data_IF_938268982007
#
_entry.id   IF_938268982007
#
_cell.length_a   1.000
_cell.length_b   1.000
_cell.length_c   1.000
_cell.angle_alpha   90.00
_cell.angle_beta   90.00
_cell.angle_gamma   90.00
#
_symmetry.space_group_name_H-M   'P 1'
#
loop_
_entity.id
_entity.type
_entity.pdbx_description
1 polymer ?
#
# COMPACT_ATOMS: atom_id res chain seq x y z
N UNK A 1 17.09 -17.20 6.67
CA UNK A 1 16.26 -16.38 6.71
C UNK A 1 14.60 -17.01 6.29
N UNK A 2 14.61 -17.99 7.20
CA UNK A 2 13.00 -19.14 7.35
C UNK A 2 12.77 -19.01 8.74
N UNK A 3 12.90 -18.32 9.44
CA UNK A 3 12.57 -18.76 10.95
C UNK A 3 11.44 -17.87 11.63
N UNK A 4 11.69 -16.79 11.32
CA UNK A 4 10.69 -15.79 11.56
C UNK A 4 9.66 -15.03 10.60
N UNK A 5 8.75 -15.76 9.31
CA UNK A 5 8.68 -14.87 7.82
C UNK A 5 8.07 -13.67 8.14
N UNK A 6 7.06 -13.57 9.68
CA UNK A 6 6.16 -12.45 9.65
C UNK A 6 7.01 -11.18 10.10
N UNK A 7 7.99 -11.68 10.90
CA UNK A 7 8.99 -10.71 11.86
C UNK A 7 9.56 -10.12 10.80
N UNK A 8 10.56 -10.78 9.86
CA UNK A 8 11.15 -10.33 8.69
C UNK A 8 10.18 -9.47 7.96
N UNK A 9 8.74 -9.71 7.54
CA UNK A 9 7.97 -9.05 6.59
C UNK A 9 8.13 -7.64 7.24
N UNK A 10 7.45 -7.59 8.95
CA UNK A 10 7.34 -6.38 9.68
C UNK A 10 8.72 -6.11 9.69
N UNK A 11 9.70 -5.94 9.56
CA UNK A 11 10.90 -5.30 9.85
C UNK A 11 11.28 -4.89 8.03
N UNK A 12 11.05 -5.30 7.16
CA UNK A 12 11.53 -4.97 5.47
C UNK A 12 10.21 -4.04 5.56
N UNK A 13 9.11 -3.94 6.03
CA UNK A 13 7.86 -3.57 5.31
C UNK A 13 8.20 -2.01 5.87
N UNK A 14 8.42 -1.91 7.10
CA UNK A 14 8.51 -0.65 8.25
C UNK A 14 10.09 0.16 8.36
N UNK A 15 10.93 -0.90 7.21
CA UNK A 15 12.54 -0.13 6.71
C UNK A 15 12.12 0.31 5.09
N UNK A 16 11.11 0.08 4.57
CA UNK A 16 10.93 0.72 3.15
C UNK A 16 10.07 1.49 3.17
N UNK A 17 9.13 1.84 4.25
CA UNK A 17 8.27 2.49 4.44
C UNK A 17 9.13 4.16 4.89
N UNK A 18 9.74 3.55 6.09
CA UNK A 18 10.54 4.95 6.34
C UNK A 18 12.10 5.35 5.77
N UNK A 19 12.27 4.63 4.51
CA UNK A 19 13.45 4.52 3.25
C UNK A 19 12.29 5.61 2.20
N UNK A 20 11.60 4.84 2.03
CA UNK A 20 10.39 5.91 1.17
C UNK A 20 10.32 7.25 1.57
N UNK A 21 9.78 7.59 2.91
CA UNK A 21 9.70 8.92 3.41
C UNK A 21 10.76 9.65 3.24
N UNK A 22 12.22 8.86 4.10
CA UNK A 22 13.41 10.02 3.86
C UNK A 22 13.32 10.59 2.74
N UNK A 23 13.59 9.57 1.51
CA UNK A 23 13.91 10.39 -0.04
C UNK A 23 12.86 11.09 -0.35
N UNK A 24 11.37 11.09 -0.08
CA UNK A 24 10.27 11.51 0.21
C UNK A 24 10.88 13.29 0.60
N UNK A 25 10.98 13.11 1.75
CA UNK A 25 11.53 14.59 2.24
C UNK A 25 12.88 15.04 1.54
N UNK A 26 13.67 14.43 1.79
CA UNK A 26 15.70 14.84 1.22
C UNK A 26 15.63 15.22 -0.70
N UNK A 27 15.19 13.90 -0.97
CA UNK A 27 15.20 14.10 -2.57
C UNK A 27 14.36 14.72 -3.06
N UNK A 28 13.03 14.51 -2.73
CA UNK A 28 11.60 15.12 -3.75
C UNK A 28 11.16 16.74 -3.35
N UNK A 29 11.08 16.67 -1.66
CA UNK A 29 10.72 17.62 -1.29
C UNK A 29 11.99 18.52 -1.08
N UNK A 30 13.30 18.36 -0.92
CA UNK A 30 14.35 19.14 -0.64
C UNK A 30 14.99 19.85 0.55
N UNK A 31 14.28 18.71 1.62
CA UNK A 31 14.46 19.41 2.76
C UNK A 31 15.76 19.07 2.94
N UNK A 32 16.17 20.08 3.90
CA UNK A 32 17.59 19.69 4.70
C UNK A 32 17.90 18.68 5.47
N UNK A 33 18.60 17.84 5.73
CA UNK A 33 18.97 17.22 6.70
C UNK A 33 18.75 17.02 7.76
N UNK A 34 19.22 18.58 8.23
CA UNK A 34 18.77 19.09 9.82
C UNK A 34 17.14 19.67 10.03
N UNK A 35 16.49 19.19 9.07
CA UNK A 35 14.97 20.02 8.84
C UNK A 35 14.23 18.26 8.61
N UNK A 36 14.72 17.63 8.82
CA UNK A 36 13.90 16.16 8.66
C UNK A 36 12.57 16.19 9.42
N UNK A 37 11.16 16.12 9.44
CA UNK A 37 9.91 15.89 9.74
C UNK A 37 9.95 14.39 10.86
N UNK A 38 10.49 14.07 11.69
CA UNK A 38 10.61 12.60 12.35
C UNK A 38 9.33 12.19 12.56
N UNK A 39 8.09 13.20 13.35
CA UNK A 39 6.79 13.11 13.39
C UNK A 39 6.18 11.97 12.18
N UNK A 40 6.38 12.39 10.80
CA UNK A 40 6.36 12.08 9.86
C UNK A 40 6.95 10.54 9.38
N UNK A 41 7.80 11.03 9.70
CA UNK A 41 8.83 9.32 9.49
C UNK A 41 8.42 8.32 10.87
N UNK A 42 7.43 8.73 12.04
CA UNK A 42 7.32 7.83 12.54
C UNK A 42 5.69 7.30 11.99
N UNK A 43 5.39 8.53 11.69
CA UNK A 43 3.85 7.89 11.03
C UNK A 43 3.89 6.80 9.63
N UNK A 44 4.92 6.85 9.06
CA UNK A 44 5.33 6.32 7.98
C UNK A 44 5.93 4.41 8.21
N UNK A 45 6.41 4.71 9.68
CA UNK A 45 7.04 3.64 10.30
C UNK A 45 6.20 3.02 11.10
N UNK A 46 5.27 2.96 11.95
CA UNK A 46 4.00 2.45 12.43
C UNK A 46 3.02 2.01 11.35
N UNK A 47 2.99 2.86 10.57
CA UNK A 47 1.94 2.19 9.55
C UNK A 47 2.77 1.34 8.75
N UNK A 48 4.25 1.73 8.19
CA UNK A 48 4.57 0.69 7.72
C UNK A 48 4.58 -1.25 8.38
N UNK A 49 4.85 -0.48 9.70
CA UNK A 49 4.72 -1.81 10.81
C UNK A 49 3.22 -2.85 10.67
N UNK A 50 2.20 -2.03 11.21
CA UNK A 50 1.27 -2.78 11.49
C UNK A 50 0.26 -3.00 10.33
N UNK A 51 -0.02 -1.91 8.99
CA UNK A 51 -0.54 -2.17 8.22
C UNK A 51 -0.28 -2.98 7.01
N UNK A 52 0.98 -2.43 6.80
CA UNK A 52 1.84 -3.09 5.42
C UNK A 52 2.69 -4.84 6.14
N UNK A 53 3.19 -4.30 7.37
CA UNK A 53 3.88 -5.15 7.73
C UNK A 53 2.71 -6.84 8.39
N UNK A 54 1.64 -6.15 9.30
CA UNK A 54 0.70 -6.94 9.69
C UNK A 54 -0.08 -7.51 8.55
N UNK A 55 -1.40 -6.50 8.41
CA UNK A 55 -2.49 -6.91 8.24
C UNK A 55 -2.48 -7.12 6.37
N UNK A 56 -1.29 -6.55 6.05
CA UNK A 56 -1.18 -6.49 4.36
C UNK A 56 -0.78 -8.02 4.30
N UNK A 57 0.08 -8.50 5.02
CA UNK A 57 0.81 -10.05 5.05
C UNK A 57 -0.54 -11.00 5.09
N UNK A 58 -1.23 -11.01 6.07
CA UNK A 58 -2.46 -11.55 6.41
C UNK A 58 -3.27 -11.67 5.05
N UNK A 59 -3.95 -10.84 4.83
CA UNK A 59 -4.34 -10.59 3.87
C UNK A 59 -4.02 -11.12 2.29
N UNK A 60 -2.89 -10.85 2.24
CA UNK A 60 -2.77 -11.30 0.49
C UNK A 60 -2.38 -13.08 0.66
N UNK A 61 -1.39 -13.69 1.81
CA UNK A 61 -1.12 -14.75 2.11
C UNK A 61 -2.46 -15.70 2.36
N UNK A 62 -3.23 -15.34 3.30
CA UNK A 62 -4.44 -16.00 4.10
C UNK A 62 -5.69 -16.12 3.27
N UNK A 63 -6.04 -14.28 2.54
CA UNK A 63 -7.09 -14.17 1.90
C UNK A 63 -7.17 -14.61 0.67
N UNK A 64 -6.09 -13.67 -0.36
CA UNK A 64 -6.09 -13.67 -1.11
C UNK A 64 -6.12 -14.92 -2.33
N UNK A 65 -4.42 -15.77 -1.90
CA UNK A 65 -4.47 -17.14 -2.24
C UNK A 65 -5.61 -17.86 -2.14
N UNK A 66 -6.54 -18.30 -0.94
CA UNK A 66 -7.47 -19.17 -1.53
C UNK A 66 -8.61 -18.46 -2.21
N UNK A 67 -9.23 -17.14 -2.79
CA UNK A 67 -10.08 -16.62 -3.43
C UNK A 67 -9.75 -16.84 -4.83
N UNK A 68 -8.80 -16.89 -5.21
CA UNK A 68 -8.18 -16.92 -6.84
C UNK A 68 -7.21 -18.27 -6.93
N UNK A 69 -7.12 -18.72 -7.85
CA UNK A 69 -6.06 -20.30 -8.31
C UNK A 69 -6.38 -19.41 -9.83
N UNK A 70 -4.52 -18.75 -9.31
CA UNK A 70 -4.33 -18.35 -10.78
C UNK A 70 -3.17 -18.85 -11.60
N UNK A 71 -2.23 -19.98 -11.18
CA UNK A 71 -1.48 -20.38 -11.82
C UNK A 71 -1.30 -20.75 -12.94
N UNK A 72 -2.61 -21.40 -13.29
CA UNK A 72 -2.76 -21.64 -15.01
C UNK A 72 -2.76 -20.25 -15.86
N UNK A 73 -3.35 -19.15 -15.18
CA UNK A 73 -3.24 -18.14 -16.09
C UNK A 73 -2.14 -17.23 -16.50
N UNK A 74 -1.68 -17.44 -15.22
CA UNK A 74 -0.31 -16.27 -15.21
C UNK A 74 0.92 -16.76 -15.76
N UNK A 75 0.81 -18.25 -15.84
CA UNK A 75 2.23 -18.79 -16.33
C UNK A 75 1.88 -19.23 -18.18
N UNK A 76 1.04 -18.56 -18.34
CA UNK A 76 0.41 -18.78 -20.45
C UNK A 76 1.11 -17.77 -20.51
N UNK A 77 1.42 -17.93 -22.23
CA UNK A 77 2.28 -17.01 -23.05
C UNK A 77 1.28 -15.40 -23.05
N UNK A 78 1.84 -14.25 -23.20
CA UNK A 78 0.72 -12.96 -23.26
C UNK A 78 -0.56 -13.48 -24.64
N UNK A 79 0.09 -13.62 -25.48
CA UNK A 79 -0.96 -14.06 -26.77
C UNK A 79 -1.76 -15.10 -26.15
N UNK A 80 -2.16 -16.16 -25.30
CA UNK A 80 -2.92 -16.80 -24.86
C UNK A 80 -3.70 -16.38 -23.85
N UNK A 81 -3.11 -15.91 -22.60
CA UNK A 81 -3.94 -15.17 -21.99
C UNK A 81 -4.80 -13.78 -22.04
N UNK A 82 -4.72 -13.24 -23.47
CA UNK A 82 -5.89 -12.94 -24.01
C UNK A 82 -7.30 -13.24 -24.80
N UNK A 83 -7.20 -14.70 -24.95
CA UNK A 83 -8.02 -15.53 -24.99
C UNK A 83 -8.62 -16.37 -24.23
N UNK A 84 -7.88 -16.61 -22.99
CA UNK A 84 -8.22 -17.00 -21.40
C UNK A 84 -9.38 -16.03 -20.92
N UNK A 85 -10.99 -16.28 -21.28
CA UNK A 85 -11.71 -15.38 -20.60
C UNK A 85 -11.85 -16.10 -19.20
N UNK A 86 -11.96 -16.66 -18.44
CA UNK A 86 -12.17 -17.16 -17.39
C UNK A 86 -10.32 -16.13 -16.76
N UNK A 87 -9.54 -16.20 -17.08
CA UNK A 87 -8.40 -15.98 -16.36
C UNK A 87 -8.32 -14.34 -16.47
N UNK A 88 -9.07 -13.69 -17.06
CA UNK A 88 -9.47 -12.21 -17.53
C UNK A 88 -10.35 -11.90 -16.57
N UNK A 89 -11.30 -12.70 -16.38
CA UNK A 89 -11.97 -11.99 -15.04
C UNK A 89 -12.26 -12.70 -13.69
N UNK A 90 -10.70 -13.63 -13.39
CA UNK A 90 -9.98 -13.26 -12.44
C UNK A 90 -8.91 -12.28 -11.98
N UNK A 91 -8.74 -12.16 -13.62
CA UNK A 91 -7.52 -10.63 -13.62
C UNK A 91 -8.56 -9.72 -13.07
N UNK A 92 -9.81 -8.93 -13.20
CA UNK A 92 -10.72 -8.15 -13.07
C UNK A 92 -10.70 -8.22 -12.00
N UNK A 93 -11.41 -9.10 -11.31
CA UNK A 93 -11.75 -9.62 -9.63
C UNK A 93 -10.56 -9.55 -8.65
N UNK A 94 -9.41 -9.73 -8.87
CA UNK A 94 -8.51 -9.56 -8.53
C UNK A 94 -8.05 -8.13 -8.11
N UNK A 95 -8.11 -7.43 -9.35
CA UNK A 95 -7.92 -6.06 -9.47
C UNK A 95 -8.94 -5.04 -8.66
N UNK A 96 -9.98 -5.79 -8.84
CA UNK A 96 -11.52 -4.92 -8.25
C UNK A 96 -11.45 -5.09 -6.55
N UNK A 97 -10.39 -6.08 -6.35
CA UNK A 97 -10.79 -6.19 -4.92
C UNK A 97 -9.41 -6.11 -4.09
N UNK A 98 -8.60 -5.99 -4.63
CA UNK A 98 -7.25 -5.03 -4.81
C UNK A 98 -8.06 -3.70 -4.15
N UNK A 99 -8.15 -2.74 -5.11
CA UNK A 99 -8.59 -1.23 -5.14
C UNK A 99 -9.43 -1.27 -4.02
N UNK A 100 -10.78 -2.23 -3.92
CA UNK A 100 -11.87 -1.95 -2.88
C UNK A 100 -11.02 -2.16 -1.61
N UNK A 101 -10.40 -2.87 -1.13
CA UNK A 101 -9.41 -2.56 0.08
C UNK A 101 -8.56 -1.76 0.16
N UNK A 102 -8.18 -1.03 -0.54
CA UNK A 102 -7.21 0.37 -0.73
C UNK A 102 -7.69 1.29 -0.96
N UNK A 103 -9.11 1.45 -1.25
CA UNK A 103 -10.17 2.11 -0.26
C UNK A 103 -10.67 2.63 0.44
N UNK A 104 -11.41 1.09 0.90
CA UNK A 104 -12.24 1.23 1.97
C UNK A 104 -11.39 0.58 3.48
N UNK A 105 -9.97 0.44 3.19
CA UNK A 105 -9.67 0.22 4.51
C UNK A 105 -7.99 0.47 4.57
N UNK A 106 -6.89 0.52 3.59
CA UNK A 106 -5.84 1.23 3.54
C UNK A 106 -5.62 2.71 3.84
N UNK A 107 -6.68 3.46 2.81
CA UNK A 107 -6.72 4.99 3.06
C UNK A 107 -7.17 5.79 4.01
N UNK A 108 -8.25 5.14 4.27
CA UNK A 108 -8.69 5.48 6.21
C UNK A 108 -7.87 5.10 7.03
N UNK A 109 -7.73 3.72 7.02
CA UNK A 109 -6.30 3.59 8.18
C UNK A 109 -5.44 4.33 8.11
N UNK A 110 -4.79 5.22 7.08
CA UNK A 110 -3.64 5.86 6.78
C UNK A 110 -4.10 7.34 7.44
N UNK A 111 -4.83 7.72 7.41
CA UNK A 111 -5.60 9.52 7.42
C UNK A 111 -5.70 9.03 9.05
N UNK A 112 -6.51 8.07 9.46
CA UNK A 112 -6.61 7.39 11.28
C UNK A 112 -5.19 7.22 12.10
N UNK A 113 -3.86 6.81 11.17
CA UNK A 113 -2.84 6.62 11.74
C UNK A 113 -2.26 8.80 11.93
N UNK A 114 -2.38 8.82 10.32
CA UNK A 114 -2.16 10.27 10.42
C UNK A 114 -2.69 11.03 11.29
N UNK A 115 -3.69 11.11 11.73
CA UNK A 115 -4.66 11.68 12.76
C UNK A 115 -3.54 11.24 14.33
N UNK A 116 -3.60 10.26 14.68
CA UNK A 116 -2.69 9.39 16.07
C UNK A 116 -1.64 10.70 16.32
N UNK A 117 -0.70 10.47 14.87
CA UNK A 117 0.11 10.92 15.26
C UNK A 117 0.34 12.96 14.81
N UNK A 118 -0.44 13.38 14.45
CA UNK A 118 -0.54 14.85 14.48
C UNK A 118 -1.58 15.75 15.30
N UNK A 119 -2.34 14.93 15.83
CA UNK A 119 -3.33 15.60 16.32
C UNK A 119 -2.87 16.11 17.80
N UNK A 120 -2.05 15.35 18.54
CA UNK A 120 -1.74 15.68 19.43
C UNK A 120 -2.66 15.06 20.94
N UNK A 121 -3.37 15.06 20.64
CA UNK A 121 -4.90 13.46 21.24
C UNK A 121 -4.22 12.56 21.57
N UNK A 122 -4.37 11.94 22.75
CA UNK A 122 -4.04 10.43 23.21
C UNK A 122 -5.56 9.88 23.15
N UNK A 123 -6.06 10.05 22.87
CA UNK A 123 -7.96 9.18 22.45
C UNK A 123 -7.85 9.15 21.19
N UNK A 124 -8.24 7.89 21.04
CA UNK A 124 -8.56 6.66 19.93
C UNK A 124 -9.52 7.29 19.00
N UNK A 125 -10.71 7.85 20.02
CA UNK A 125 -12.29 8.21 19.38
C UNK A 125 -11.92 9.65 18.38
N UNK A 126 -11.26 9.95 18.91
CA UNK A 126 -10.49 11.90 18.16
C UNK A 126 -9.70 11.40 17.13
N UNK A 127 -8.80 10.20 16.95
CA UNK A 127 -8.03 10.17 15.47
C UNK A 127 -8.68 9.40 14.45
N UNK A 128 -9.68 8.57 15.14
CA UNK A 128 -10.87 7.98 14.29
C UNK A 128 -11.38 9.06 13.60
N UNK A 129 -12.64 9.75 13.85
CA UNK A 129 -13.15 10.89 13.86
C UNK A 129 -12.58 11.78 12.94
N UNK A 130 -11.49 12.58 13.29
CA UNK A 130 -10.76 13.12 12.67
C UNK A 130 -10.27 12.53 11.24
N UNK A 131 -9.25 11.55 11.22
CA UNK A 131 -9.30 10.73 10.75
C UNK A 131 -9.85 10.81 9.41
N UNK A 132 -10.98 10.10 9.50
CA UNK A 132 -12.07 9.77 8.28
C UNK A 132 -13.02 11.02 7.65
N UNK A 133 -12.93 11.92 8.93
CA UNK A 133 -12.86 13.25 8.20
C UNK A 133 -12.35 13.82 7.33
N UNK A 134 -11.13 14.01 7.29
CA UNK A 134 -9.69 14.56 6.39
C UNK A 134 -10.06 13.14 4.88
N UNK A 135 -10.25 12.16 5.32
CA UNK A 135 -9.86 10.62 4.94
C UNK A 135 -11.44 11.41 3.43
N UNK A 136 -12.42 11.66 4.05
CA UNK A 136 -13.76 12.58 3.29
C UNK A 136 -13.61 13.18 2.67
N UNK A 137 -12.90 14.61 2.80
CA UNK A 137 -12.46 15.57 2.56
C UNK A 137 -11.63 15.43 0.90
N UNK A 138 -10.53 14.54 1.32
CA UNK A 138 -9.36 14.00 0.55
C UNK A 138 -10.25 13.81 -0.74
N UNK A 139 -11.25 12.25 -0.59
CA UNK A 139 -11.56 11.17 -0.99
C UNK A 139 -11.73 11.42 -2.77
N UNK A 140 -11.94 12.32 -3.42
CA UNK A 140 -11.81 12.38 -4.42
C UNK A 140 -10.32 12.16 -5.24
N UNK A 141 -9.79 13.10 -4.72
CA UNK A 141 -8.06 13.39 -5.36
C UNK A 141 -7.67 11.94 -4.91
N UNK A 142 -7.29 11.63 -3.82
CA UNK A 142 -7.09 10.31 -3.35
C UNK A 142 -7.01 9.10 -3.84
N UNK A 143 -8.18 8.97 -4.02
CA UNK A 143 -9.27 7.75 -4.82
C UNK A 143 -8.44 7.84 -6.15
N UNK A 144 -8.92 9.07 -7.03
CA UNK A 144 -8.27 9.26 -8.21
C UNK A 144 -6.86 8.84 -8.78
N UNK A 145 -5.99 9.23 -7.88
CA UNK A 145 -4.50 8.95 -7.61
C UNK A 145 -4.39 7.88 -7.46
N UNK A 146 -5.04 6.82 -6.53
CA UNK A 146 -5.14 5.57 -6.10
C UNK A 146 -5.22 4.70 -7.06
N UNK A 147 -6.63 5.17 -8.40
CA UNK A 147 -6.75 4.25 -9.41
C UNK A 147 -5.45 4.30 -10.12
N UNK A 148 -5.40 5.77 -10.39
CA UNK A 148 -4.33 5.99 -11.38
C UNK A 148 -2.94 4.77 -11.46
N UNK A 149 -2.38 4.81 -10.04
CA UNK A 149 -1.47 4.38 -10.05
C UNK A 149 -1.70 2.51 -9.92
N UNK A 150 -2.23 2.42 -8.87
CA UNK A 150 -2.82 0.89 -8.54
C UNK A 150 -3.73 -0.18 -9.71
N UNK A 151 -4.87 0.73 -10.50
CA UNK A 151 -5.26 -0.22 -11.32
C UNK A 151 -4.58 -0.77 -12.45
N UNK A 152 -3.93 0.06 -12.83
CA UNK A 152 -2.84 -0.21 -14.40
C UNK A 152 -1.60 -0.97 -13.35
N UNK A 153 -1.47 -0.93 -12.26
CA UNK A 153 -0.36 -2.05 -11.70
C UNK A 153 -0.66 -3.08 -11.71
N UNK A 154 -1.54 -3.27 -11.06
CA UNK A 154 -2.24 -4.57 -10.74
C UNK A 154 -2.53 -4.87 -11.64
N UNK A 155 -3.03 -4.64 -13.00
CA UNK A 155 -3.35 -5.44 -14.20
C UNK A 155 -1.62 -6.24 -14.55
N UNK A 156 -0.58 -5.02 -14.26
CA UNK A 156 0.57 -5.97 -14.34
C UNK A 156 1.02 -6.73 -13.78
N UNK A 157 0.73 -6.89 -12.22
CA UNK A 157 1.18 -7.47 -10.81
C UNK A 157 0.00 -9.00 -11.42
N UNK A 158 -1.11 -8.74 -11.40
CA UNK A 158 -1.51 -9.76 -11.52
C UNK A 158 -1.82 -11.31 -12.62
N UNK A 159 -0.78 -10.30 -13.71
CA UNK A 159 -0.96 -11.19 -15.29
C UNK A 159 0.74 -11.38 -15.34
N UNK A 160 1.83 -10.99 -14.81
CA UNK A 160 2.69 -11.41 -14.57
C UNK A 160 3.26 -13.15 -13.77
N UNK A 161 3.51 -13.83 -13.91
CA UNK A 161 4.48 -14.79 -13.13
C UNK A 161 4.48 -15.12 -11.58
N UNK A 162 3.85 -15.79 -10.56
CA UNK A 162 4.13 -15.97 -8.94
C UNK A 162 5.02 -15.12 -8.84
N UNK A 163 6.13 -15.84 -9.18
CA UNK A 163 7.25 -15.24 -8.48
C UNK A 163 7.61 -13.39 -9.25
N UNK A 164 7.06 -13.05 -9.88
CA UNK A 164 7.50 -11.42 -10.02
C UNK A 164 6.17 -10.78 -9.59
N UNK A 165 5.08 -11.28 -9.30
CA UNK A 165 4.21 -10.52 -8.17
C UNK A 165 4.59 -9.72 -7.33
N UNK A 166 5.44 -10.33 -6.19
CA UNK A 166 5.65 -9.65 -5.20
C UNK A 166 6.57 -8.50 -5.61
N UNK A 167 7.97 -8.95 -6.25
CA UNK A 167 8.46 -7.68 -6.76
C UNK A 167 7.84 -6.27 -7.31
N UNK A 168 7.03 -6.72 -8.72
CA UNK A 168 6.50 -5.63 -8.85
C UNK A 168 5.56 -4.76 -8.28
N UNK A 169 5.00 -5.67 -7.33
CA UNK A 169 4.06 -4.69 -5.91
C UNK A 169 5.16 -4.06 -4.81
N UNK A 170 6.22 -4.56 -4.66
CA UNK A 170 7.09 -3.53 -4.14
C UNK A 170 7.70 -2.57 -4.28
N UNK A 171 8.07 -2.49 -5.36
CA UNK A 171 8.33 -1.14 -6.90
C UNK A 171 7.17 -0.16 -6.86
N UNK A 172 6.38 -0.66 -6.99
CA UNK A 172 4.83 0.31 -7.12
C UNK A 172 4.45 0.53 -5.53
N UNK A 173 4.73 -0.12 -4.58
CA UNK A 173 4.20 0.48 -3.11
C UNK A 173 4.90 0.96 -2.76
N UNK A 174 6.31 0.79 -3.00
CA UNK A 174 7.50 2.08 -2.21
C UNK A 174 7.44 3.34 -3.05
N UNK A 175 6.92 3.77 -4.75
CA UNK A 175 6.90 4.95 -5.31
C UNK A 175 5.56 5.35 -4.58
N UNK A 176 4.59 4.37 -4.42
CA UNK A 176 2.94 4.93 -4.14
C UNK A 176 3.32 5.33 -2.24
N UNK A 177 4.18 4.83 -1.88
CA UNK A 177 4.38 5.59 -0.04
C UNK A 177 5.38 6.60 -0.19
N UNK A 178 6.19 6.88 -1.20
CA UNK A 178 7.08 8.30 -1.65
C UNK A 178 5.71 9.56 -2.21
N UNK A 179 5.29 8.96 -3.00
CA UNK A 179 4.04 10.08 -3.57
C UNK A 179 3.39 10.58 -2.01
N UNK A 180 2.26 9.19 -1.20
CA UNK A 180 1.57 9.87 -0.51
C UNK A 180 2.32 10.52 1.10
N UNK A 181 3.72 10.26 1.11
CA UNK A 181 4.66 10.50 2.04
C UNK A 181 4.41 12.10 1.57
N UNK A 182 5.22 13.14 0.32
CA UNK A 182 4.99 14.01 -0.34
C UNK A 182 3.85 14.71 -0.39
N UNK A 183 2.58 14.01 -0.67
CA UNK A 183 1.34 14.67 -0.90
C UNK A 183 0.91 14.94 0.36
N UNK A 184 0.61 14.06 1.17
CA UNK A 184 -0.07 13.90 2.63
C UNK A 184 0.75 13.69 4.08
N UNK A 185 2.10 13.86 4.12
CA UNK A 185 2.95 13.27 5.17
C UNK A 185 2.88 15.00 5.93
N UNK A 186 2.45 15.47 5.18
CA UNK A 186 2.75 17.46 5.95
C UNK A 186 1.36 17.68 7.16
N UNK A 187 1.79 18.36 7.74
CA UNK A 187 0.61 18.77 9.05
C UNK A 187 -0.19 19.40 7.61
#
# INVERSE_FOLDING_TARGET
>A
AMEYPFANNIAIATAKTALADLIAQVVIAQTPIAEIDYERSLLFCGFGALYLGGFQYLYQVNIFKKLFDVDAFTSQPWKDKLKDEEGLKALGAQTLLDLTVLTLIYLPTFYIFKAGVFSGSVDPAVWTSSGLETYQQNFAKDEFDLIRVWLPADLVCFSVPLYLRLPVRHIVSFVWTAYLSFARGGH
#
